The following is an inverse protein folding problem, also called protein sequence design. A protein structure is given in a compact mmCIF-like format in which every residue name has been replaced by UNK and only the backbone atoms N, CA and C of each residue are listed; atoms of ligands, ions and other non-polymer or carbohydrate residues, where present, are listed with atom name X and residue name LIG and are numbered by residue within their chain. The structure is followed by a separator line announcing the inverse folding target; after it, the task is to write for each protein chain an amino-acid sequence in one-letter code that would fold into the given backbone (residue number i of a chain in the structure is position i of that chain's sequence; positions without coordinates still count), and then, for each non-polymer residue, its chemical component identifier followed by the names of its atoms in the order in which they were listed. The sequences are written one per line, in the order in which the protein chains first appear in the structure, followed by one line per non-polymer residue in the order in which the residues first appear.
data_IF_194214507896
#
_entry.id   IF_194214507896
#
_cell.length_a   1.000
_cell.length_b   1.000
_cell.length_c   1.000
_cell.angle_alpha   90.00
_cell.angle_beta   90.00
_cell.angle_gamma   90.00
#
_symmetry.space_group_name_H-M   'P 1'
#
loop_
_entity.id
_entity.type
_entity.pdbx_description
1 polymer ?
#
# COMPACT_ATOMS: atom_id res chain seq x y z
N UNK A 1 62.34 16.61 2.13
CA UNK A 1 60.34 17.05 2.26
C UNK A 1 59.97 15.39 1.50
N UNK A 2 59.05 14.74 2.49
CA UNK A 2 58.07 13.66 2.27
C UNK A 2 57.40 13.97 1.29
N UNK A 3 56.84 13.85 0.29
CA UNK A 3 55.42 13.93 -0.83
C UNK A 3 54.97 12.77 -0.30
N UNK A 4 54.07 13.40 0.38
CA UNK A 4 52.81 12.12 1.15
C UNK A 4 52.22 12.28 0.22
N UNK A 5 51.95 11.07 -0.86
CA UNK A 5 51.42 10.90 -2.12
C UNK A 5 49.39 11.06 -1.41
N UNK A 6 48.68 11.95 -2.01
CA UNK A 6 47.16 12.02 -2.20
C UNK A 6 46.99 10.63 -2.30
N UNK A 7 46.58 9.56 -1.35
CA UNK A 7 46.60 8.13 -1.87
C UNK A 7 45.29 7.58 -2.20
N UNK A 8 44.26 8.66 -2.34
CA UNK A 8 42.27 8.36 -2.47
C UNK A 8 42.32 9.60 -3.13
N UNK A 9 41.75 9.53 -4.56
CA UNK A 9 40.65 10.29 -5.09
C UNK A 9 39.48 9.42 -4.58
N UNK A 10 38.07 10.04 -3.94
CA UNK A 10 36.97 9.23 -3.23
C UNK A 10 36.77 7.92 -2.81
N UNK A 11 36.62 7.27 -2.14
CA UNK A 11 36.55 5.74 -1.93
C UNK A 11 34.74 6.10 -2.18
N UNK A 12 34.44 4.86 -2.74
CA UNK A 12 33.01 4.51 -3.08
C UNK A 12 31.61 4.59 -1.47
N UNK A 13 32.92 4.01 -0.57
CA UNK A 13 32.24 4.03 0.64
C UNK A 13 31.86 5.67 1.50
N UNK A 14 33.15 6.49 0.84
CA UNK A 14 32.47 7.95 1.32
C UNK A 14 31.69 8.96 0.63
N UNK A 15 31.57 8.11 -0.93
CA UNK A 15 30.58 8.68 -1.58
C UNK A 15 28.71 8.03 -1.35
N UNK A 16 28.59 7.38 -0.79
CA UNK A 16 27.76 6.50 -0.03
C UNK A 16 27.51 6.98 1.18
N UNK A 17 28.65 7.31 2.04
CA UNK A 17 28.43 8.11 3.37
C UNK A 17 27.99 9.69 3.17
N UNK A 18 28.15 10.17 2.11
CA UNK A 18 28.00 11.55 1.68
C UNK A 18 26.37 11.02 1.52
N UNK A 19 26.26 10.83 0.49
CA UNK A 19 24.62 10.22 -0.09
C UNK A 19 23.82 9.70 1.07
N UNK A 20 24.05 9.33 2.30
CA UNK A 20 23.39 8.77 3.02
C UNK A 20 23.23 9.40 4.33
N UNK A 21 24.29 10.25 4.11
CA UNK A 21 23.76 11.78 5.34
C UNK A 21 23.12 12.66 4.72
N UNK A 22 23.55 13.21 3.40
CA UNK A 22 21.90 14.02 2.90
C UNK A 22 20.42 13.30 2.78
N UNK A 23 20.68 12.05 2.82
CA UNK A 23 18.95 11.06 3.38
C UNK A 23 18.85 11.69 4.23
N UNK A 24 19.57 11.44 5.65
CA UNK A 24 19.25 11.73 7.05
C UNK A 24 18.90 13.10 7.12
N UNK A 25 19.82 13.84 6.17
CA UNK A 25 19.45 15.54 6.16
C UNK A 25 17.91 15.77 5.95
N UNK A 26 17.32 15.52 4.75
CA UNK A 26 15.96 15.23 4.10
C UNK A 26 15.12 14.96 5.26
N UNK A 27 15.12 13.61 5.91
CA UNK A 27 14.34 13.29 6.98
C UNK A 27 14.08 14.17 8.02
N UNK A 28 15.52 14.51 8.64
CA UNK A 28 15.21 15.49 9.65
C UNK A 28 14.67 16.77 9.50
N UNK A 29 15.29 17.55 8.31
CA UNK A 29 14.58 18.60 7.85
C UNK A 29 12.60 19.00 8.05
N UNK A 30 12.55 17.77 6.96
CA UNK A 30 10.89 17.53 6.44
C UNK A 30 10.48 16.99 7.57
N UNK A 31 10.94 15.61 8.15
CA UNK A 31 9.90 15.27 9.70
C UNK A 31 8.99 16.03 10.21
N UNK A 32 7.60 15.83 10.68
CA UNK A 32 6.88 16.69 11.16
C UNK A 32 6.65 16.49 13.10
N UNK A 33 8.09 15.85 13.22
CA UNK A 33 8.04 15.42 14.70
C UNK A 33 8.21 16.24 15.91
N UNK A 34 7.70 17.56 15.99
CA UNK A 34 8.15 18.55 17.10
C UNK A 34 7.00 18.39 17.96
N UNK A 35 5.86 17.98 17.55
CA UNK A 35 4.80 17.68 18.45
C UNK A 35 4.84 16.67 19.57
N UNK A 36 5.60 15.56 19.08
CA UNK A 36 6.40 14.28 19.51
C UNK A 36 7.55 14.95 20.33
N UNK A 37 8.58 15.65 19.97
CA UNK A 37 9.57 15.64 20.57
C UNK A 37 9.60 16.59 21.88
N UNK A 38 8.40 18.09 21.44
CA UNK A 38 7.63 18.78 22.84
C UNK A 38 6.96 17.51 23.72
N UNK A 39 6.29 16.43 23.43
CA UNK A 39 5.29 15.76 24.27
C UNK A 39 6.52 15.05 25.17
N UNK A 40 7.43 14.19 24.31
CA UNK A 40 8.70 13.38 24.98
C UNK A 40 9.55 14.20 26.09
N UNK A 41 10.09 15.69 25.44
CA UNK A 41 10.39 16.28 26.41
C UNK A 41 10.49 17.06 27.44
N UNK A 42 8.80 17.69 28.05
CA UNK A 42 8.09 17.76 28.73
C UNK A 42 7.81 16.40 29.67
N UNK A 43 7.44 14.86 29.05
CA UNK A 43 7.62 14.16 30.14
C UNK A 43 8.44 13.40 30.70
N UNK A 44 10.15 14.03 29.99
CA UNK A 44 11.38 13.46 30.85
C UNK A 44 11.65 14.60 31.21
N UNK A 45 11.57 15.97 32.05
CA UNK A 45 10.76 17.45 33.10
C UNK A 45 12.80 17.67 33.31
N UNK A 46 12.77 17.89 33.95
CA UNK A 46 14.09 17.92 34.65
C UNK A 46 15.33 17.12 35.24
N UNK A 47 15.29 15.81 34.34
CA UNK A 47 15.68 14.53 34.69
C UNK A 47 17.13 14.64 34.05
N UNK A 48 18.20 13.97 34.43
CA UNK A 48 19.40 13.75 33.97
C UNK A 48 18.93 14.07 31.78
N UNK A 49 20.00 14.76 31.53
CA UNK A 49 20.35 14.73 30.50
C UNK A 49 21.04 14.46 29.25
N UNK A 50 21.90 13.29 29.98
CA UNK A 50 23.18 12.76 29.22
C UNK A 50 22.66 12.39 27.94
N UNK A 51 21.54 11.63 27.08
CA UNK A 51 21.18 11.75 25.83
C UNK A 51 19.85 12.52 25.60
N UNK A 52 20.22 13.75 24.94
CA UNK A 52 18.81 14.36 24.64
C UNK A 52 17.69 13.89 23.81
N UNK A 53 16.47 14.07 24.10
CA UNK A 53 15.43 13.16 23.51
C UNK A 53 15.72 13.66 22.14
N UNK A 54 15.67 14.62 21.09
CA UNK A 54 15.75 15.08 20.07
C UNK A 54 17.37 14.23 19.54
N UNK A 55 18.19 14.02 20.45
CA UNK A 55 19.34 13.12 19.73
C UNK A 55 19.04 11.43 19.34
N UNK A 56 18.37 11.01 20.67
CA UNK A 56 17.73 9.55 20.62
C UNK A 56 17.12 9.59 19.10
N UNK A 57 16.10 10.52 19.41
CA UNK A 57 15.16 10.71 18.12
C UNK A 57 15.64 10.56 16.72
N UNK A 58 16.92 11.29 16.67
CA UNK A 58 17.59 11.82 15.02
C UNK A 58 18.43 10.59 15.18
N UNK A 59 18.94 9.75 15.83
CA UNK A 59 19.51 8.26 15.59
C UNK A 59 18.70 7.07 15.47
N UNK A 60 17.78 7.16 15.77
CA UNK A 60 16.34 6.13 15.72
C UNK A 60 16.03 6.38 13.90
N UNK A 61 15.79 7.54 13.28
CA UNK A 61 15.57 7.83 12.12
C UNK A 61 16.86 7.51 11.39
N UNK A 62 17.99 7.90 11.80
CA UNK A 62 19.58 7.48 11.32
C UNK A 62 19.70 6.25 10.68
N UNK A 63 19.04 5.23 11.80
CA UNK A 63 18.62 3.54 11.93
C UNK A 63 18.45 3.17 10.41
N UNK A 64 17.51 3.64 10.57
CA UNK A 64 15.99 3.52 9.30
C UNK A 64 16.37 3.86 8.23
N UNK A 65 17.44 5.38 7.81
CA UNK A 65 17.77 5.40 6.73
C UNK A 65 18.78 4.79 6.48
N UNK A 66 19.84 4.50 7.12
CA UNK A 66 20.94 3.79 6.89
C UNK A 66 20.53 1.82 6.81
N UNK A 67 19.45 1.68 6.95
CA UNK A 67 19.23 0.01 7.06
C UNK A 67 19.64 -0.85 8.26
N UNK A 68 20.10 -0.16 9.73
CA UNK A 68 20.32 -1.07 10.50
C UNK A 68 19.48 -1.30 11.16
N UNK A 69 19.59 -3.26 10.52
CA UNK A 69 19.02 -4.32 11.43
C UNK A 69 18.52 -4.37 12.47
N UNK A 70 19.76 -3.30 13.55
CA UNK A 70 19.62 -3.61 15.39
C UNK A 70 20.11 -2.18 15.51
N UNK A 71 19.54 -2.18 16.48
CA UNK A 71 20.52 -0.89 18.13
C UNK A 71 21.80 -1.31 18.24
N UNK A 72 22.49 -2.55 18.16
CA UNK A 72 24.04 -2.44 18.24
C UNK A 72 25.02 -2.23 16.77
N UNK A 73 23.89 -2.72 15.60
CA UNK A 73 24.93 -1.85 14.64
C UNK A 73 24.70 -0.38 14.41
N UNK A 74 23.63 0.12 14.51
CA UNK A 74 23.36 1.54 14.47
C UNK A 74 24.62 2.47 15.88
N UNK A 75 24.82 1.90 17.00
CA UNK A 75 25.32 2.28 17.69
C UNK A 75 27.19 1.97 17.12
N UNK A 76 27.12 0.57 16.79
CA UNK A 76 28.67 0.96 16.14
C UNK A 76 29.29 1.45 15.17
N UNK A 77 27.89 1.71 14.08
CA UNK A 77 27.95 2.75 13.27
C UNK A 77 28.39 4.39 13.72
N UNK A 78 27.37 5.07 14.85
CA UNK A 78 27.03 6.14 15.99
C UNK A 78 28.98 6.10 16.58
N UNK A 79 29.58 5.18 17.22
CA UNK A 79 30.61 5.04 17.29
C UNK A 79 32.11 5.19 16.40
N UNK A 80 31.98 5.13 15.51
CA UNK A 80 32.93 5.03 14.29
C UNK A 80 32.63 6.84 13.32
N UNK A 81 31.23 6.79 13.21
CA UNK A 81 30.93 7.97 12.48
C UNK A 81 30.62 9.21 13.18
N UNK A 82 32.09 10.14 13.11
CA UNK A 82 31.87 11.19 13.90
C UNK A 82 30.68 12.42 13.31
N UNK A 83 30.54 12.30 11.64
CA UNK A 83 29.65 13.50 11.28
C UNK A 83 28.03 12.72 11.41
N UNK A 84 28.10 11.61 11.55
CA UNK A 84 26.47 11.11 11.96
C UNK A 84 25.99 11.60 13.27
N UNK A 85 26.88 11.28 14.26
CA UNK A 85 26.93 11.53 15.72
C UNK A 85 26.50 12.98 15.66
N UNK A 86 27.42 13.92 15.29
CA UNK A 86 26.85 15.58 14.96
C UNK A 86 25.26 16.08 14.22
N UNK A 87 25.37 15.19 13.60
CA UNK A 87 24.40 15.63 12.80
C UNK A 87 22.81 14.94 13.76
N UNK A 88 23.02 13.77 14.31
CA UNK A 88 22.56 13.35 15.68
C UNK A 88 21.90 13.76 16.60
N UNK A 89 22.70 15.05 17.03
CA UNK A 89 22.58 15.48 17.66
C UNK A 89 23.46 15.58 19.33
N UNK A 90 24.66 14.62 19.00
CA UNK A 90 25.04 13.71 20.31
C UNK A 90 26.23 14.61 20.56
N UNK A 91 26.99 14.73 21.92
CA UNK A 91 28.01 15.78 22.47
C UNK A 91 29.26 14.17 22.31
N UNK A 92 29.57 13.65 21.28
CA UNK A 92 30.70 12.52 21.57
C UNK A 92 30.23 11.71 22.19
N UNK A 93 29.03 11.19 22.71
CA UNK A 93 28.99 9.76 23.45
C UNK A 93 27.41 9.19 22.69
N UNK A 94 27.96 8.13 22.46
CA UNK A 94 27.08 7.07 21.89
C UNK A 94 26.21 6.49 23.02
N UNK A 95 25.01 6.91 23.06
CA UNK A 95 23.92 5.92 23.82
C UNK A 95 24.18 4.48 24.07
N UNK A 96 23.70 3.85 25.22
CA UNK A 96 24.01 2.51 25.82
C UNK A 96 22.71 1.71 25.20
N UNK A 97 22.54 0.62 24.78
CA UNK A 97 21.86 -0.15 24.48
C UNK A 97 20.24 0.26 25.35
N UNK A 98 20.21 0.09 26.72
CA UNK A 98 19.51 0.23 27.60
C UNK A 98 18.28 1.76 27.15
N UNK A 99 18.78 2.61 27.17
CA UNK A 99 18.24 4.35 26.28
C UNK A 99 17.44 3.98 25.33
N UNK A 100 18.17 3.20 23.86
CA UNK A 100 17.38 3.41 23.07
C UNK A 100 15.99 1.87 23.15
N UNK A 101 16.07 1.07 23.89
CA UNK A 101 15.26 0.01 24.40
C UNK A 101 13.83 1.19 25.39
N UNK A 102 14.53 2.15 26.24
CA UNK A 102 13.50 2.61 27.00
C UNK A 102 12.50 3.75 26.12
N UNK A 103 13.44 4.53 25.45
CA UNK A 103 13.04 4.77 24.12
C UNK A 103 11.48 5.05 23.58
N UNK A 104 12.13 3.46 22.61
CA UNK A 104 11.29 2.79 21.90
C UNK A 104 9.94 2.52 22.71
N UNK A 105 10.33 1.95 23.65
CA UNK A 105 9.20 1.62 24.67
C UNK A 105 8.34 2.94 25.03
N UNK A 106 8.33 4.34 24.98
CA UNK A 106 8.02 5.65 25.46
C UNK A 106 6.77 5.75 23.75
N UNK A 107 7.97 5.74 22.75
CA UNK A 107 7.26 5.69 21.47
C UNK A 107 6.04 5.00 21.70
N UNK A 108 6.09 3.53 21.82
CA UNK A 108 5.10 2.87 21.84
C UNK A 108 4.05 3.60 22.24
N UNK A 109 4.10 3.91 23.96
CA UNK A 109 2.75 4.60 24.52
C UNK A 109 2.46 6.35 23.67
N UNK A 110 2.87 6.91 22.48
CA UNK A 110 2.88 7.70 22.09
C UNK A 110 2.12 7.89 20.25
N UNK A 111 1.66 5.97 20.38
CA UNK A 111 1.01 6.17 18.50
C UNK A 111 0.34 6.59 17.86
N UNK A 112 -0.72 7.67 18.28
CA UNK A 112 -1.33 8.49 18.12
C UNK A 112 -0.85 9.37 17.53
N UNK A 113 0.44 9.87 17.99
CA UNK A 113 1.41 11.43 17.42
C UNK A 113 2.02 10.80 16.24
N UNK A 114 2.68 9.44 16.55
CA UNK A 114 3.62 8.66 15.41
C UNK A 114 2.48 8.97 13.86
N UNK A 115 1.21 8.05 14.26
CA UNK A 115 0.23 8.13 13.13
C UNK A 115 -0.39 9.61 12.79
N UNK A 116 -0.06 10.68 13.47
CA UNK A 116 -0.46 12.22 13.72
C UNK A 116 0.39 12.77 12.19
N UNK A 117 1.91 12.14 13.00
CA UNK A 117 3.21 12.90 11.86
C UNK A 117 3.20 11.89 10.34
N UNK A 118 2.40 11.15 10.42
CA UNK A 118 2.29 10.35 8.95
C UNK A 118 0.90 10.86 8.35
N UNK A 119 0.40 10.92 9.22
CA UNK A 119 -1.37 12.19 8.28
C UNK A 119 -0.32 13.74 7.96
N UNK A 120 0.26 13.80 8.43
CA UNK A 120 1.16 15.17 8.09
C UNK A 120 1.74 15.41 7.25
N UNK A 121 2.46 14.49 6.58
CA UNK A 121 3.13 13.76 5.38
C UNK A 121 2.71 13.91 4.81
N UNK A 122 1.39 12.91 4.50
CA UNK A 122 0.57 12.73 3.64
C UNK A 122 -0.10 14.04 3.47
N UNK A 123 -0.74 14.79 4.07
CA UNK A 123 -1.40 16.03 3.66
C UNK A 123 -0.37 17.00 2.82
N UNK A 124 0.99 16.97 3.24
CA UNK A 124 1.93 18.12 2.87
C UNK A 124 1.74 17.57 0.91
N UNK A 125 2.55 15.72 1.05
CA UNK A 125 2.61 15.56 -0.44
C UNK A 125 1.21 15.59 -1.18
N UNK A 126 -0.10 15.79 -0.91
CA UNK A 126 -1.18 16.14 -1.54
C UNK A 126 -1.34 17.76 -2.32
N UNK A 127 -0.33 18.08 -0.97
CA UNK A 127 -0.32 20.17 -1.46
C UNK A 127 0.49 20.28 -2.67
N UNK A 128 1.65 19.26 -2.63
CA UNK A 128 2.75 19.72 -3.82
C UNK A 128 2.67 18.48 -4.90
N UNK A 129 1.97 17.50 -4.80
CA UNK A 129 1.74 16.47 -5.48
C UNK A 129 0.80 16.43 -6.34
N UNK A 130 0.28 17.24 -7.18
CA UNK A 130 -1.35 17.24 -8.33
C UNK A 130 -2.10 16.07 -8.44
N UNK A 131 -1.67 15.24 -8.94
CA UNK A 131 -2.37 13.58 -9.15
C UNK A 131 -2.36 12.83 -7.64
N UNK A 132 -1.59 13.14 -6.71
CA UNK A 132 -1.03 12.50 -5.25
C UNK A 132 -2.71 11.93 -4.50
N UNK A 133 -3.20 10.21 -4.64
CA UNK A 133 -4.39 10.23 -3.99
C UNK A 133 -5.44 9.96 -5.37
N UNK A 134 -5.07 10.28 -6.65
CA UNK A 134 -6.60 9.77 -7.51
C UNK A 134 -6.39 8.67 -7.72
N UNK A 135 -5.33 8.25 -7.99
CA UNK A 135 -5.23 6.47 -8.23
C UNK A 135 -5.00 6.06 -7.16
N UNK A 136 -5.82 5.33 -6.13
CA UNK A 136 -5.53 4.49 -5.19
C UNK A 136 -5.52 2.87 -5.34
N UNK A 137 -4.11 2.41 -4.69
CA UNK A 137 -4.34 0.81 -5.07
C UNK A 137 -4.11 0.10 -3.48
N UNK A 138 -4.97 -0.98 -2.82
CA UNK A 138 -4.91 -2.01 -1.86
C UNK A 138 -4.03 -3.01 -1.99
N UNK A 139 -3.11 -3.25 -1.13
CA UNK A 139 -3.20 -4.85 -0.89
C UNK A 139 -2.29 -4.94 0.09
N UNK A 140 -2.56 -6.21 1.33
CA UNK A 140 -1.89 -6.70 1.99
C UNK A 140 -1.02 -7.19 2.21
N UNK A 141 0.35 -6.82 2.85
CA UNK A 141 1.86 -7.83 3.03
C UNK A 141 1.73 -8.63 4.35
N UNK A 142 1.86 -9.99 3.93
CA UNK A 142 2.62 -10.62 5.36
C UNK A 142 3.53 -10.16 6.02
N UNK A 143 3.60 -10.10 7.51
CA UNK A 143 5.39 -9.96 8.03
C UNK A 143 5.37 -11.21 9.13
N UNK A 144 6.42 -11.59 8.79
CA UNK A 144 6.63 -12.92 9.86
C UNK A 144 7.10 -12.13 11.31
N UNK A 145 6.56 -12.68 12.40
CA UNK A 145 7.15 -12.63 13.44
C UNK A 145 8.94 -13.17 13.58
N UNK A 146 9.47 -12.35 14.51
CA UNK A 146 11.31 -13.11 14.17
C UNK A 146 10.81 -14.61 15.60
N UNK A 147 9.23 -14.56 16.13
CA UNK A 147 9.15 -15.87 16.96
C UNK A 147 8.71 -17.16 15.86
N UNK A 148 8.98 -17.63 15.81
CA UNK A 148 9.06 -19.19 14.68
C UNK A 148 7.41 -19.60 15.04
N UNK A 149 6.34 -19.76 16.16
CA UNK A 149 5.76 -20.06 16.86
C UNK A 149 5.11 -19.06 18.13
N UNK A 150 3.88 -19.29 18.06
CA UNK A 150 3.29 -19.35 19.20
C UNK A 150 4.03 -19.93 20.99
N UNK A 151 3.94 -18.99 22.24
CA UNK A 151 4.72 -19.53 22.69
C UNK A 151 3.67 -19.95 23.85
N UNK A 152 4.17 -21.33 24.30
CA UNK A 152 3.01 -22.00 25.67
C UNK A 152 2.76 -21.24 26.48
N UNK A 153 3.87 -20.12 26.95
CA UNK A 153 3.64 -19.49 28.25
C UNK A 153 3.45 -17.60 27.64
N UNK A 154 2.43 -17.18 28.32
CA UNK A 154 1.23 -16.02 27.93
C UNK A 154 1.69 -14.99 28.70
N UNK A 155 2.88 -15.00 29.54
CA UNK A 155 2.94 -14.29 30.55
C UNK A 155 4.20 -13.43 29.75
N UNK A 156 3.34 -11.98 29.48
CA UNK A 156 4.11 -10.49 28.95
C UNK A 156 5.70 -10.41 29.27
N UNK A 157 6.80 -10.74 28.88
CA UNK A 157 7.94 -10.39 29.41
C UNK A 157 8.58 -9.20 28.20
N UNK A 158 8.04 -8.92 27.24
CA UNK A 158 8.84 -8.21 26.24
C UNK A 158 9.63 -8.85 25.66
N UNK A 159 9.97 -9.92 25.58
CA UNK A 159 10.95 -11.08 24.58
C UNK A 159 10.77 -11.79 23.76
N UNK A 160 8.93 -12.17 24.15
CA UNK A 160 8.09 -13.43 23.24
C UNK A 160 6.93 -12.52 22.68
N UNK A 161 6.71 -13.00 21.11
CA UNK A 161 5.42 -12.44 20.67
C UNK A 161 4.22 -13.17 21.01
N UNK A 162 3.35 -12.59 22.17
CA UNK A 162 2.10 -12.94 22.50
C UNK A 162 0.94 -12.84 21.48
N UNK A 163 1.44 -11.80 20.86
CA UNK A 163 -0.54 -11.40 19.71
C UNK A 163 0.17 -11.86 18.20
N UNK A 164 1.31 -12.09 17.84
CA UNK A 164 0.96 -13.06 16.87
C UNK A 164 0.60 -13.97 16.34
N UNK A 165 -0.23 -14.59 15.46
CA UNK A 165 -0.28 -15.49 15.21
C UNK A 165 -0.35 -16.25 13.60
N UNK A 166 -1.47 -16.96 13.16
CA UNK A 166 -0.97 -17.62 11.93
C UNK A 166 -1.85 -17.03 10.90
N UNK A 167 -1.60 -16.33 9.78
CA UNK A 167 -1.84 -16.44 8.70
C UNK A 167 -1.72 -17.45 7.59
N UNK A 168 -2.81 -17.60 6.25
CA UNK A 168 -3.26 -18.77 5.45
C UNK A 168 -2.87 -17.66 4.10
N UNK A 169 -2.92 -17.71 3.50
CA UNK A 169 -2.96 -17.22 1.80
C UNK A 169 -2.86 -18.52 0.33
N UNK A 170 -3.98 -18.69 0.14
CA UNK A 170 -4.16 -19.39 -1.26
C UNK A 170 -3.93 -18.93 -2.36
N UNK A 171 -3.06 -19.03 -3.46
CA UNK A 171 -3.31 -19.14 -4.60
C UNK A 171 -3.23 -19.95 -5.22
N UNK A 172 -4.34 -20.00 -6.16
CA UNK A 172 -4.87 -21.31 -7.01
C UNK A 172 -4.83 -19.92 -8.52
N UNK A 173 -4.77 -20.91 -9.49
CA UNK A 173 -4.91 -20.63 -11.17
C UNK A 173 -4.47 -21.99 -11.95
N UNK A 174 -4.28 -21.54 -13.23
CA UNK A 174 -4.54 -22.66 -13.72
C UNK A 174 -3.02 -22.45 -15.06
N UNK A 175 -2.30 -23.76 -15.20
CA UNK A 175 -1.26 -23.73 -16.08
C UNK A 175 -1.69 -23.52 -17.41
N UNK A 176 -0.46 -23.30 -17.65
CA UNK A 176 -0.62 -23.67 -19.47
C UNK A 176 -1.02 -24.65 -20.37
N UNK A 177 -1.16 -25.88 -19.27
CA UNK A 177 -1.90 -27.03 -20.11
C UNK A 177 -3.10 -27.33 -19.74
N UNK A 178 -3.82 -26.31 -18.66
CA UNK A 178 -5.51 -26.46 -18.54
C UNK A 178 -5.56 -27.06 -17.23
N UNK A 179 -4.54 -27.32 -16.29
CA UNK A 179 -4.56 -27.83 -14.91
C UNK A 179 -4.58 -27.36 -13.72
N UNK A 180 -5.35 -26.85 -12.79
CA UNK A 180 -5.84 -26.46 -11.68
C UNK A 180 -4.52 -26.46 -10.87
N UNK A 181 -3.51 -25.18 -10.26
CA UNK A 181 -2.74 -25.67 -9.16
C UNK A 181 -3.26 -25.00 -8.02
N UNK A 182 -2.66 -25.39 -6.81
CA UNK A 182 -3.01 -24.84 -5.48
C UNK A 182 -1.22 -24.68 -4.82
N UNK A 183 -1.48 -23.63 -4.16
CA UNK A 183 0.06 -22.97 -3.49
C UNK A 183 -0.64 -22.49 -2.23
N UNK A 184 -0.59 -23.18 -1.01
CA UNK A 184 -1.00 -22.53 0.26
C UNK A 184 -0.02 -21.99 1.37
N UNK A 185 0.11 -20.73 1.26
CA UNK A 185 1.45 -19.72 1.90
C UNK A 185 0.61 -19.68 3.60
N UNK A 186 1.33 -20.39 4.33
CA UNK A 186 1.40 -20.21 6.26
C UNK A 186 2.27 -19.35 6.81
N UNK A 187 2.40 -18.37 7.30
CA UNK A 187 3.38 -17.69 8.13
C UNK A 187 2.68 -17.29 9.91
N UNK A 188 3.50 -17.10 10.86
CA UNK A 188 2.94 -16.57 12.03
C UNK A 188 3.88 -15.31 12.15
N UNK A 189 2.74 -13.99 12.34
CA UNK A 189 3.38 -13.29 12.16
C UNK A 189 2.00 -12.16 12.13
N UNK A 190 2.29 -11.18 11.58
CA UNK A 190 1.18 -10.01 11.19
C UNK A 190 0.78 -9.81 10.12
N UNK A 191 0.03 -8.50 9.87
CA UNK A 191 -0.85 -8.46 8.44
C UNK A 191 -0.39 -6.83 8.07
N UNK A 192 0.17 -5.94 7.28
CA UNK A 192 0.50 -4.93 6.98
C UNK A 192 -0.09 -4.36 6.22
N UNK A 193 -1.67 -3.70 6.09
CA UNK A 193 -2.49 -3.35 4.81
C UNK A 193 -2.45 -1.51 4.76
N UNK A 194 -2.06 -1.82 3.21
CA UNK A 194 -1.78 -0.63 2.90
C UNK A 194 -2.98 0.31 1.88
N UNK A 195 -3.13 1.72 2.17
CA UNK A 195 -3.92 2.07 0.73
C UNK A 195 -2.43 2.92 -0.09
N UNK A 196 -2.16 2.96 -1.06
CA UNK A 196 -1.01 3.78 -1.75
C UNK A 196 -1.58 4.34 -2.78
N UNK A 197 -1.02 5.70 -3.22
CA UNK A 197 -0.96 6.24 -4.94
C UNK A 197 -0.54 5.51 -5.71
N UNK A 198 -1.27 4.95 -6.92
CA UNK A 198 -0.29 4.70 -7.93
C UNK A 198 0.10 5.12 -8.56
N UNK A 199 0.19 6.51 -8.55
CA UNK A 199 1.15 7.46 -9.62
C UNK A 199 2.52 7.53 -9.37
N UNK A 200 2.54 7.84 -7.78
CA UNK A 200 3.62 8.34 -7.07
C UNK A 200 3.96 7.31 -6.14
N UNK A 201 3.40 5.88 -6.27
CA UNK A 201 3.74 4.85 -5.36
C UNK A 201 4.58 5.57 -3.97
N UNK A 202 3.65 5.99 -3.21
CA UNK A 202 3.47 6.40 -2.03
C UNK A 202 2.41 6.07 -0.79
N UNK A 203 2.80 5.73 0.24
CA UNK A 203 1.92 5.37 1.17
C UNK A 203 0.98 6.26 1.80
N UNK A 204 -0.31 6.02 1.49
CA UNK A 204 -1.37 7.24 1.83
C UNK A 204 -2.17 6.91 2.81
N UNK A 205 -1.97 5.47 3.46
CA UNK A 205 -2.82 4.81 4.73
C UNK A 205 -2.30 3.72 4.80
N UNK A 206 -2.36 3.12 6.33
CA UNK A 206 -1.57 1.73 6.76
C UNK A 206 -2.66 1.37 8.08
N UNK A 207 -2.30 0.19 8.35
CA UNK A 207 -2.52 -0.24 9.96
C UNK A 207 -2.00 -1.37 9.58
N UNK A 208 -2.04 -2.08 10.81
CA UNK A 208 -1.12 -3.39 11.09
C UNK A 208 -2.35 -4.15 12.49
N UNK A 209 -2.48 -5.72 11.74
CA UNK A 209 -3.43 -6.02 12.19
C UNK A 209 -2.57 -7.52 12.61
N UNK A 210 -3.41 -8.85 13.18
CA UNK A 210 -3.01 -10.05 13.60
C UNK A 210 -2.57 -10.97 12.05
N UNK A 211 -1.92 -11.78 11.72
CA UNK A 211 -1.90 -12.73 10.13
C UNK A 211 -2.99 -12.87 10.38
N UNK A 212 -4.01 -13.50 11.20
CA UNK A 212 -5.23 -14.19 10.86
C UNK A 212 -6.73 -13.27 10.34
N UNK A 213 -6.47 -11.89 10.41
CA UNK A 213 -7.55 -11.03 10.04
C UNK A 213 -7.60 -10.98 8.60
N UNK A 214 -8.61 -10.84 8.17
CA UNK A 214 -9.19 -10.98 6.69
C UNK A 214 -9.03 -9.65 6.02
N UNK A 215 -8.41 -9.45 5.21
CA UNK A 215 -7.79 -8.62 4.11
C UNK A 215 -9.20 -7.50 3.78
N UNK A 216 -10.05 -8.21 3.80
CA UNK A 216 -11.95 -7.11 3.49
C UNK A 216 -12.34 -6.40 4.43
N UNK A 217 -11.88 -7.13 5.88
CA UNK A 217 -12.42 -6.47 7.20
C UNK A 217 -11.92 -5.01 6.95
N UNK A 218 -10.26 -5.59 7.13
CA UNK A 218 -9.63 -4.23 7.62
C UNK A 218 -9.65 -3.40 5.91
N UNK A 219 -10.10 -3.72 4.42
CA UNK A 219 -10.70 -2.39 3.71
C UNK A 219 -11.58 -1.63 4.34
N UNK A 220 -12.52 -2.52 4.56
CA UNK A 220 -13.50 -1.99 5.30
C UNK A 220 -13.26 -0.18 6.44
N UNK A 221 -12.50 -1.13 7.35
CA UNK A 221 -11.84 -0.16 8.67
C UNK A 221 -10.78 1.08 7.77
N UNK A 222 -10.01 0.61 7.05
CA UNK A 222 -9.07 1.05 6.21
C UNK A 222 -9.81 2.66 5.09
N UNK A 223 -11.24 2.13 5.04
CA UNK A 223 -11.94 3.33 4.11
C UNK A 223 -12.57 4.08 5.22
N UNK A 224 -13.12 3.98 6.12
CA UNK A 224 -13.51 4.67 7.37
C UNK A 224 -12.25 5.63 8.02
N UNK A 225 -11.47 4.83 7.82
CA UNK A 225 -10.21 6.04 8.29
C UNK A 225 -10.08 7.00 7.11
N UNK A 226 -9.67 7.00 6.37
CA UNK A 226 -9.64 7.56 5.00
C UNK A 226 -10.64 8.72 5.18
N UNK A 227 -11.82 8.63 5.26
CA UNK A 227 -12.88 9.37 5.58
C UNK A 227 -12.63 10.31 6.96
N UNK A 228 -12.35 9.59 7.75
CA UNK A 228 -11.86 10.75 9.02
C UNK A 228 -11.07 11.62 9.20
N UNK A 229 -9.70 10.79 8.57
CA UNK A 229 -8.34 11.04 8.77
C UNK A 229 -7.72 11.89 7.27
N UNK A 230 -8.06 11.85 6.36
CA UNK A 230 -7.92 12.62 4.50
C UNK A 230 -9.40 12.38 3.97
N UNK A 231 -9.76 13.50 4.31
CA UNK A 231 -11.80 13.28 3.77
C UNK A 231 -10.89 14.20 2.13
N UNK A 232 -10.09 14.97 2.02
CA UNK A 232 -10.02 15.94 0.88
C UNK A 232 -9.09 14.69 -0.29
N UNK A 233 -8.41 13.65 0.20
CA UNK A 233 -7.91 13.05 -0.83
C UNK A 233 -9.50 12.13 -1.29
N UNK A 234 -9.61 11.41 -0.14
CA UNK A 234 -11.21 10.65 -0.52
C UNK A 234 -12.02 11.47 -1.36
N UNK A 235 -12.13 13.09 -1.39
CA UNK A 235 -13.40 13.20 -2.49
C UNK A 235 -12.48 13.83 -3.15
N UNK A 236 -11.29 13.43 -3.76
CA UNK A 236 -10.57 13.66 -5.26
C UNK A 236 -9.65 12.02 -5.79
N UNK A 237 -9.85 11.65 -5.34
CA UNK A 237 -9.98 9.54 -5.36
C UNK A 237 -10.55 9.93 -6.71
N UNK A 238 -10.53 9.05 -7.86
CA UNK A 238 -11.08 8.68 -9.05
C UNK A 238 -10.88 7.46 -8.79
N UNK A 239 -10.07 6.00 -8.32
CA UNK A 239 -10.15 4.73 -8.71
C UNK A 239 -9.13 4.12 -7.61
N UNK A 240 -9.72 2.80 -7.36
CA UNK A 240 -9.21 1.83 -6.36
C UNK A 240 -9.27 0.89 -6.78
N UNK A 241 -7.95 0.23 -6.87
CA UNK A 241 -7.44 -1.27 -7.51
C UNK A 241 -7.23 -1.91 -6.35
N UNK A 242 -7.78 -3.33 -6.63
CA UNK A 242 -7.29 -4.47 -5.43
C UNK A 242 -7.36 -5.78 -6.71
N UNK A 243 -6.85 -6.62 -5.35
CA UNK A 243 -6.49 -8.07 -5.97
C UNK A 243 -7.65 -8.64 -5.35
N UNK A 244 -8.07 -9.70 -6.58
CA UNK A 244 -9.18 -11.01 -6.22
C UNK A 244 -9.57 -11.02 -4.56
N UNK A 245 -9.05 -10.90 -3.56
CA UNK A 245 -9.36 -11.00 -2.24
C UNK A 245 -10.26 -10.04 -1.59
N UNK A 246 -10.08 -8.70 -2.35
CA UNK A 246 -11.28 -7.79 -1.92
C UNK A 246 -11.99 -7.67 -2.74
N UNK A 247 -12.77 -8.67 -4.23
CA UNK A 247 -14.28 -8.51 -4.43
C UNK A 247 -15.02 -9.28 -3.24
N UNK A 248 -15.45 -8.05 -3.04
CA UNK A 248 -17.08 -7.57 -1.91
C UNK A 248 -18.14 -6.68 -2.71
N UNK A 249 -18.84 -6.94 -2.49
CA UNK A 249 -20.09 -6.01 -3.03
C UNK A 249 -20.30 -5.35 -1.87
N UNK A 250 -19.97 -4.90 -0.82
CA UNK A 250 -20.21 -4.11 -0.09
C UNK A 250 -18.73 -3.37 -0.07
N UNK A 251 -17.37 -3.40 -0.47
CA UNK A 251 -16.30 -2.36 -0.80
C UNK A 251 -17.17 -2.06 -1.72
N UNK A 252 -17.61 -2.63 -2.88
CA UNK A 252 -17.34 -2.68 -3.98
C UNK A 252 -18.48 -1.34 -4.60
N UNK A 253 -19.54 -1.65 -3.91
CA UNK A 253 -21.17 -0.46 -3.29
C UNK A 253 -20.35 0.67 -2.94
N UNK A 254 -19.50 0.46 -1.46
CA UNK A 254 -19.14 1.50 -0.73
C UNK A 254 -18.48 2.54 -1.35
N UNK A 255 -17.28 1.87 -2.26
CA UNK A 255 -16.30 3.24 -2.90
C UNK A 255 -17.27 3.78 -4.32
N UNK A 256 -18.50 3.19 -4.95
CA UNK A 256 -18.83 3.91 -5.79
C UNK A 256 -20.11 4.88 -5.43
N UNK A 257 -20.99 4.35 -4.54
CA UNK A 257 -21.92 4.99 -4.01
C UNK A 257 -21.87 6.37 -3.21
N UNK A 258 -20.94 5.82 -2.30
CA UNK A 258 -20.72 6.74 -1.15
C UNK A 258 -19.94 7.75 -1.68
N UNK A 259 -18.31 6.82 -1.87
CA UNK A 259 -17.17 7.96 -2.19
C UNK A 259 -17.40 8.24 -3.61
N UNK A 260 -17.88 7.75 -5.12
CA UNK A 260 -17.81 7.83 -6.11
C UNK A 260 -16.50 8.03 -6.81
N UNK A 261 -15.58 6.98 -5.90
CA UNK A 261 -14.54 6.18 -6.36
C UNK A 261 -14.79 4.96 -7.10
N UNK A 262 -13.95 4.85 -8.53
CA UNK A 262 -14.38 3.87 -9.27
C UNK A 262 -13.79 1.98 -8.94
N UNK A 263 -14.04 1.04 -8.38
CA UNK A 263 -13.27 0.29 -7.80
C UNK A 263 -13.33 -0.50 -9.19
N UNK A 264 -11.54 -1.16 -9.23
CA UNK A 264 -11.19 -1.76 -10.07
C UNK A 264 -10.58 -3.09 -8.95
N UNK A 265 -11.28 -4.13 -8.96
CA UNK A 265 -10.67 -4.91 -8.18
C UNK A 265 -11.29 -6.19 -8.78
N UNK A 266 -10.13 -7.08 -8.96
CA UNK A 266 -10.38 -8.57 -9.45
C UNK A 266 -11.57 -9.09 -9.37
N UNK A 267 -12.09 -10.10 -10.35
CA UNK A 267 -13.27 -10.85 -9.71
C UNK A 267 -13.13 -12.36 -9.72
N UNK A 268 -13.79 -13.18 -8.29
CA UNK A 268 -13.46 -14.34 -7.89
C UNK A 268 -14.91 -14.89 -8.85
N UNK A 269 -14.74 -15.98 -9.41
CA UNK A 269 -15.47 -17.28 -9.84
C UNK A 269 -16.09 -17.67 -8.37
N UNK A 270 -17.60 -17.16 -8.32
CA UNK A 270 -18.71 -17.79 -7.24
C UNK A 270 -19.79 -18.85 -8.08
N UNK A 271 -19.94 -18.61 -9.12
CA UNK A 271 -20.73 -19.58 -10.28
C UNK A 271 -20.37 -20.77 -9.89
N UNK A 272 -21.14 -22.04 -9.31
CA UNK A 272 -21.24 -23.39 -9.24
C UNK A 272 -21.72 -24.21 -10.00
N UNK A 273 -22.80 -23.34 -11.04
CA UNK A 273 -23.06 -23.90 -12.43
C UNK A 273 -22.01 -24.34 -13.46
N UNK A 274 -22.21 -25.37 -14.38
CA UNK A 274 -21.85 -25.66 -15.31
C UNK A 274 -22.14 -24.59 -16.31
N UNK A 275 -22.92 -23.41 -15.84
CA UNK A 275 -23.48 -22.29 -17.15
C UNK A 275 -21.94 -21.46 -17.19
N UNK A 276 -21.72 -21.37 -18.44
CA UNK A 276 -20.61 -20.18 -18.24
C UNK A 276 -21.16 -18.88 -18.13
N UNK A 277 -22.23 -18.34 -18.72
CA UNK A 277 -23.34 -17.39 -19.44
C UNK A 277 -24.56 -17.15 -18.43
N UNK A 278 -25.30 -16.38 -18.06
CA UNK A 278 -26.16 -15.91 -17.49
C UNK A 278 -27.11 -14.98 -18.58
N UNK A 279 -28.67 -15.19 -18.93
CA UNK A 279 -29.11 -14.27 -19.43
C UNK A 279 -29.37 -13.11 -18.95
N UNK A 280 -29.10 -11.84 -19.43
CA UNK A 280 -29.31 -10.69 -18.68
C UNK A 280 -30.95 -10.70 -18.51
N UNK A 281 -31.20 -9.97 -17.61
CA UNK A 281 -32.88 -9.40 -16.85
C UNK A 281 -33.43 -8.65 -17.96
N UNK A 282 -34.68 -8.92 -18.25
CA UNK A 282 -35.42 -8.65 -19.37
C UNK A 282 -35.08 -8.47 -20.83
N UNK A 283 -34.31 -9.35 -21.00
CA UNK A 283 -33.28 -9.45 -21.94
C UNK A 283 -33.33 -10.85 -22.41
N UNK A 284 -33.76 -10.86 -24.42
CA UNK A 284 -34.32 -12.44 -24.80
C UNK A 284 -32.81 -13.48 -25.33
N UNK A 285 -31.64 -12.34 -25.90
CA UNK A 285 -30.67 -12.86 -25.96
C UNK A 285 -29.20 -12.32 -25.98
N UNK A 286 -29.12 -11.68 -24.94
CA UNK A 286 -28.34 -11.04 -23.98
C UNK A 286 -27.42 -11.90 -22.57
N UNK A 287 -26.31 -12.03 -22.99
CA UNK A 287 -25.73 -13.31 -21.97
C UNK A 287 -24.76 -12.53 -21.13
N UNK A 288 -24.49 -12.95 -20.36
CA UNK A 288 -23.04 -11.89 -19.56
C UNK A 288 -22.32 -13.41 -18.74
N UNK A 289 -20.86 -13.18 -18.60
CA UNK A 289 -20.34 -13.95 -17.65
C UNK A 289 -19.99 -13.24 -16.36
N UNK A 290 -19.11 -14.88 -15.68
CA UNK A 290 -18.87 -13.95 -14.33
C UNK A 290 -17.60 -12.83 -14.28
N UNK A 291 -17.50 -12.66 -15.33
CA UNK A 291 -16.17 -11.51 -15.97
C UNK A 291 -16.83 -9.96 -15.80
N UNK A 292 -18.06 -9.75 -16.17
CA UNK A 292 -18.84 -8.74 -16.89
C UNK A 292 -18.41 -8.82 -18.00
N UNK A 293 -17.65 -9.60 -19.12
CA UNK A 293 -17.98 -9.75 -20.40
C UNK A 293 -19.37 -9.95 -21.18
N UNK A 294 -20.09 -8.99 -21.78
CA UNK A 294 -21.53 -9.35 -22.03
C UNK A 294 -21.63 -9.31 -24.08
N UNK A 295 -22.12 -10.32 -24.12
CA UNK A 295 -22.26 -11.04 -25.58
C UNK A 295 -24.00 -10.74 -25.73
N UNK A 296 -23.74 -10.93 -27.13
CA UNK A 296 -25.13 -10.55 -27.99
C UNK A 296 -25.39 -12.38 -28.51
N UNK A 297 -26.59 -12.92 -28.73
CA UNK A 297 -26.81 -14.48 -29.20
C UNK A 297 -27.44 -13.58 -30.38
N UNK A 298 -27.17 -14.21 -31.82
CA UNK A 298 -28.07 -13.84 -32.85
C UNK A 298 -29.17 -14.54 -32.77
N UNK A 299 -30.16 -14.17 -32.94
CA UNK A 299 -31.69 -14.77 -33.06
C UNK A 299 -31.50 -15.53 -33.96
N UNK A 300 -31.16 -15.66 -35.35
CA UNK A 300 -31.30 -17.10 -36.46
C UNK A 300 -30.16 -17.84 -36.50
N UNK A 301 -29.15 -17.69 -35.77
CA UNK A 301 -28.01 -18.78 -36.17
C UNK A 301 -27.64 -19.07 -34.74
N UNK A 302 -28.01 -18.18 -33.70
CA UNK A 302 -27.67 -18.96 -32.50
C UNK A 302 -25.73 -18.42 -31.64
N UNK A 303 -25.32 -17.77 -32.90
CA UNK A 303 -24.28 -17.05 -32.86
C UNK A 303 -24.08 -15.83 -31.91
N UNK A 304 -23.38 -16.82 -30.62
CA UNK A 304 -22.40 -15.78 -29.57
C UNK A 304 -21.67 -14.31 -30.04
N UNK A 305 -21.65 -13.23 -29.92
CA UNK A 305 -20.50 -12.43 -29.80
C UNK A 305 -20.94 -11.63 -28.60
N UNK A 306 -19.36 -10.66 -28.74
CA UNK A 306 -19.36 -10.18 -26.92
C UNK A 306 -19.94 -8.76 -28.01
N UNK A 307 -20.41 -7.99 -27.31
CA UNK A 307 -20.96 -6.46 -27.27
C UNK A 307 -20.03 -5.62 -26.89
N UNK A 308 -19.84 -4.52 -28.05
CA UNK A 308 -19.06 -3.57 -27.86
C UNK A 308 -19.46 -2.91 -26.77
N UNK A 309 -18.13 -2.05 -25.74
CA UNK A 309 -17.99 -0.95 -24.79
C UNK A 309 -18.57 0.33 -25.29
N UNK A 310 -19.72 0.49 -24.84
CA UNK A 310 -20.38 1.99 -25.13
C UNK A 310 -19.82 2.96 -23.86
N UNK A 311 -19.69 2.83 -23.08
CA UNK A 311 -19.39 3.74 -22.35
C UNK A 311 -19.91 3.56 -20.79
N UNK A 312 -19.29 3.90 -20.14
CA UNK A 312 -20.80 4.27 -18.68
C UNK A 312 -21.19 5.81 -18.82
N UNK A 313 -22.79 6.17 -18.51
CA UNK A 313 -23.37 6.72 -18.56
C UNK A 313 -23.59 7.07 -17.02
N UNK A 314 -22.81 8.31 -16.56
CA UNK A 314 -23.05 8.22 -15.07
C UNK A 314 -24.34 8.72 -14.34
N UNK A 315 -25.37 9.58 -14.89
CA UNK A 315 -26.51 9.83 -14.73
C UNK A 315 -27.63 9.05 -14.42
N UNK A 316 -27.24 8.16 -15.10
CA UNK A 316 -28.13 6.85 -15.26
C UNK A 316 -27.77 5.69 -14.55
N UNK A 317 -26.45 6.11 -14.07
CA UNK A 317 -25.97 5.01 -13.63
C UNK A 317 -25.61 3.72 -14.13
N UNK A 318 -25.62 3.26 -15.82
CA UNK A 318 -25.51 2.62 -16.39
C UNK A 318 -24.33 2.25 -17.39
N UNK A 319 -23.95 1.26 -17.70
CA UNK A 319 -22.96 1.03 -18.93
C UNK A 319 -23.65 0.37 -19.86
N UNK A 320 -22.93 1.52 -21.27
CA UNK A 320 -23.58 0.80 -22.43
C UNK A 320 -22.40 0.11 -23.27
N UNK A 321 -23.62 -0.78 -23.66
CA UNK A 321 -23.41 -1.56 -24.27
C UNK A 321 -23.37 -1.92 -26.23
N UNK A 322 -23.22 -1.75 -26.87
CA UNK A 322 -23.07 -1.21 -28.83
C UNK A 322 -23.24 -2.60 -29.32
N UNK A 323 -24.17 -2.90 -30.34
CA UNK A 323 -24.41 -3.97 -31.28
C UNK A 323 -22.59 -4.19 -32.07
N UNK A 324 -22.33 -5.08 -31.87
CA UNK A 324 -21.36 -5.41 -33.04
C UNK A 324 -21.10 -5.36 -33.77
N UNK A 325 -22.51 -5.48 -34.85
CA UNK A 325 -23.02 -5.63 -36.03
C UNK A 325 -22.54 -3.90 -36.57
N UNK A 326 -23.23 -2.93 -35.92
CA UNK A 326 -23.54 -1.77 -36.41
C UNK A 326 -22.29 -1.18 -36.14
N UNK A 327 -21.20 -1.48 -34.89
CA UNK A 327 -20.10 -0.44 -34.43
C UNK A 327 -18.79 -1.22 -35.10
N UNK A 328 -18.64 -2.53 -35.34
CA UNK A 328 -17.79 -3.13 -36.13
C UNK A 328 -17.73 -3.72 -37.41
N UNK A 329 -18.85 -3.33 -37.92
CA UNK A 329 -19.34 -3.70 -39.48
C UNK A 329 -19.17 -4.58 -39.74
N UNK A 330 -19.80 -5.87 -38.58
CA UNK A 330 -19.99 -7.57 -39.05
C UNK A 330 -21.58 -8.19 -39.83
N UNK A 331 -20.73 -8.64 -40.67
CA UNK A 331 -22.47 -8.97 -41.49
C UNK A 331 -23.04 -9.71 -39.63
N UNK A 332 -24.26 -9.87 -39.47
CA UNK A 332 -25.42 -10.47 -38.78
C UNK A 332 -26.45 -10.60 -39.54
N UNK A 333 -27.19 -12.08 -39.58
CA UNK A 333 -28.33 -12.53 -40.58
C UNK A 333 -29.24 -12.09 -39.46
N UNK A 334 -29.38 -12.04 -38.40
CA UNK A 334 -30.45 -12.01 -37.18
C UNK A 334 -30.28 -10.29 -37.07
N UNK A 335 -30.19 -9.43 -37.99
CA UNK A 335 -29.58 -7.74 -37.04
C UNK A 335 -31.35 -7.49 -37.56
N UNK A 336 -31.83 -7.51 -38.39
CA UNK A 336 -32.88 -6.97 -38.92
C UNK A 336 -34.08 -7.15 -37.99
N UNK A 337 -34.12 -8.97 -37.15
CA UNK A 337 -34.94 -8.92 -35.99
C UNK A 337 -34.62 -9.07 -34.83
N UNK A 338 -33.16 -8.41 -34.43
CA UNK A 338 -32.60 -8.10 -33.41
C UNK A 338 -32.82 -7.20 -32.33
N UNK A 339 -33.61 -7.65 -30.98
CA UNK A 339 -34.56 -6.65 -29.90
C UNK A 339 -33.45 -5.87 -29.50
N UNK A 340 -31.49 -6.07 -29.75
CA UNK A 340 -30.49 -4.96 -28.98
C UNK A 340 -30.13 -4.56 -30.24
N UNK A 341 -30.22 -4.01 -31.35
CA UNK A 341 -29.44 -3.63 -32.73
C UNK A 341 -29.11 -2.37 -32.24
N UNK A 342 -29.38 -1.24 -31.39
CA UNK A 342 -29.51 -0.06 -31.10
C UNK A 342 -28.52 -0.09 -29.70
N UNK A 343 -27.94 -1.68 -29.34
CA UNK A 343 -27.21 -1.57 -27.80
C UNK A 343 -27.97 -1.51 -26.89
N UNK A 344 -27.25 -1.86 -26.16
CA UNK A 344 -28.73 -1.86 -24.04
C UNK A 344 -28.03 -0.90 -23.50
N UNK A 345 -28.04 -0.59 -22.24
CA UNK A 345 -27.94 -0.37 -20.96
C UNK A 345 -28.00 -1.04 -19.95
N UNK A 346 -26.96 -1.43 -19.15
CA UNK A 346 -27.56 -2.40 -18.27
C UNK A 346 -26.80 -1.54 -16.81
N UNK A 347 -28.23 -1.48 -16.08
CA UNK A 347 -27.74 -0.88 -14.86
C UNK A 347 -26.86 -1.40 -13.90
N UNK A 348 -25.98 -0.34 -13.43
CA UNK A 348 -25.23 -1.19 -12.33
C UNK A 348 -25.59 -2.37 -10.88
N UNK A 349 -26.82 -2.10 -10.70
CA UNK A 349 -27.88 -2.64 -9.61
C UNK A 349 -28.38 -4.25 -10.10
N UNK A 350 -27.85 -4.71 -11.79
CA UNK A 350 -28.16 -5.76 -12.05
C UNK A 350 -27.19 -7.00 -11.45
N UNK A 351 -26.18 -6.32 -10.99
CA UNK A 351 -24.95 -7.27 -10.51
C UNK A 351 -23.87 -6.14 -10.05
N UNK A 352 -24.23 -5.35 -8.96
CA UNK A 352 -22.98 -4.62 -8.18
C UNK A 352 -21.56 -4.89 -8.62
N UNK A 353 -21.33 -6.20 -8.25
CA UNK A 353 -20.00 -6.92 -8.52
C UNK A 353 -19.32 -6.72 -9.74
N UNK A 354 -20.49 -7.66 -10.54
CA UNK A 354 -20.07 -7.78 -12.14
C UNK A 354 -19.88 -6.55 -12.94
N UNK A 355 -20.78 -5.50 -12.65
CA UNK A 355 -21.29 -4.38 -13.50
C UNK A 355 -20.47 -3.16 -12.44
N UNK A 356 -19.52 -3.09 -12.97
CA UNK A 356 -18.97 -2.03 -12.36
C UNK A 356 -19.01 -0.16 -12.89
N UNK A 357 -18.44 0.82 -12.60
CA UNK A 357 -18.33 1.65 -13.49
C UNK A 357 -17.45 2.02 -14.53
N UNK A 358 -16.56 1.16 -14.42
CA UNK A 358 -15.24 0.61 -15.45
C UNK A 358 -15.89 -0.40 -16.68
N UNK A 359 -16.14 -0.61 -17.20
CA UNK A 359 -16.34 -2.32 -17.96
C UNK A 359 -15.23 -2.98 -17.50
N UNK A 360 -14.88 -4.14 -17.12
CA UNK A 360 -14.35 -5.20 -16.89
C UNK A 360 -13.49 -5.86 -17.61
N UNK A 361 -14.70 -5.63 -19.26
CA UNK A 361 -14.33 -5.96 -20.41
C UNK A 361 -13.59 -4.94 -21.30
N UNK A 362 -13.15 -3.80 -20.57
CA UNK A 362 -13.18 -2.76 -21.67
C UNK A 362 -11.18 -2.77 -21.08
N UNK A 363 -10.53 -2.44 -22.37
CA UNK A 363 -9.18 -1.82 -22.10
C UNK A 363 -9.02 -0.64 -20.82
N UNK A 364 -9.95 -0.26 -20.73
CA UNK A 364 -9.87 1.26 -19.48
C UNK A 364 -9.71 0.37 -18.21
N UNK A 365 -10.29 -0.73 -18.30
CA UNK A 365 -9.83 -1.83 -16.83
C UNK A 365 -8.77 -2.43 -16.88
N UNK A 366 -8.21 -3.09 -18.03
CA UNK A 366 -6.83 -2.86 -17.64
C UNK A 366 -5.62 -2.23 -17.51
N UNK A 367 -6.18 -1.03 -18.18
CA UNK A 367 -4.96 -0.31 -17.67
C UNK A 367 -5.27 0.76 -16.20
N UNK A 368 -6.59 0.50 -15.32
CA UNK A 368 -6.46 0.99 -14.43
C UNK A 368 -6.15 0.09 -13.54
N UNK A 369 -6.20 -1.35 -13.92
CA UNK A 369 -5.90 -2.49 -12.79
C UNK A 369 -4.39 -2.38 -12.79
N UNK A 370 -3.77 -2.41 -14.02
CA UNK A 370 -2.06 -2.53 -14.15
C UNK A 370 -1.38 -1.45 -13.34
N UNK A 371 -2.20 -0.51 -12.34
CA UNK A 371 -1.88 0.39 -11.83
C UNK A 371 -2.09 -0.15 -10.10
N UNK A 372 -2.33 -1.29 -10.17
CA UNK A 372 -2.45 -2.02 -8.80
C UNK A 372 -1.09 -1.98 -8.08
N UNK A 373 -0.06 -2.88 -9.23
CA UNK A 373 1.44 -2.88 -9.15
C UNK A 373 2.52 -2.07 -8.14
N UNK A 374 1.69 -0.78 -7.97
CA UNK A 374 2.24 0.09 -7.24
C UNK A 374 2.48 -0.02 -6.10
N UNK A 375 1.00 -0.94 -5.18
CA UNK A 375 1.23 -1.25 -4.18
C UNK A 375 2.37 -2.51 -3.92
N UNK A 376 2.54 -3.19 -4.50
CA UNK A 376 3.64 -3.94 -4.50
C UNK A 376 4.62 -4.20 -4.83
N UNK A 377 5.43 -2.71 -5.55
CA UNK A 377 6.38 -1.92 -5.43
C UNK A 377 7.05 -0.91 -4.15
N UNK A 378 6.09 -0.84 -3.12
CA UNK A 378 5.71 0.10 -1.83
C UNK A 378 6.13 -1.25 -0.64
N UNK A 379 5.71 -2.24 -1.04
CA UNK A 379 5.59 -3.73 -0.41
C UNK A 379 6.90 -4.19 -0.36
N UNK A 380 7.49 -4.11 -1.72
CA UNK A 380 8.82 -4.41 -1.79
C UNK A 380 10.35 -3.64 -1.45
N UNK A 381 9.56 -2.48 -1.12
CA UNK A 381 10.75 -1.18 -0.71
C UNK A 381 10.33 -1.80 0.98
N UNK A 382 9.43 -1.95 1.76
CA UNK A 382 9.15 -2.30 3.10
C UNK A 382 10.11 -3.55 3.21
N UNK A 383 10.09 -4.37 1.83
CA UNK A 383 10.77 -5.55 2.73
C UNK A 383 12.38 -5.34 2.65
N UNK A 384 12.75 -4.88 1.55
CA UNK A 384 14.45 -4.84 1.17
C UNK A 384 15.07 -3.30 1.62
N UNK A 385 14.61 -2.55 1.27
CA UNK A 385 15.18 -0.98 1.76
C UNK A 385 14.73 -1.09 3.65
N UNK A 386 13.70 -1.42 3.96
CA UNK A 386 13.24 -1.16 5.69
C UNK A 386 13.73 -2.26 6.33
N UNK A 387 14.40 -3.55 5.34
CA UNK A 387 14.66 -4.85 6.39
C UNK A 387 13.22 -5.60 6.72
N UNK A 388 12.38 -5.51 6.75
CA UNK A 388 11.04 -6.01 7.34
C UNK A 388 11.37 -7.60 6.73
N UNK A 389 11.98 -8.41 6.08
CA UNK A 389 12.24 -9.46 5.72
C UNK A 389 13.08 -9.88 6.31
N UNK A 390 14.26 -9.41 7.19
CA UNK A 390 15.57 -9.60 8.02
C UNK A 390 15.30 -9.03 9.12
N UNK A 391 14.62 -9.40 10.22
CA UNK A 391 14.64 -8.30 11.53
C UNK A 391 14.41 -8.98 13.09
N UNK A 392 14.53 -8.89 13.65
CA UNK A 392 14.61 -9.09 15.42
C UNK A 392 13.17 -8.94 15.88
N UNK A 393 11.98 -7.71 15.64
CA UNK A 393 10.91 -7.43 16.10
C UNK A 393 10.38 -8.51 16.47
N UNK A 394 9.68 -8.40 17.56
CA UNK A 394 8.10 -9.46 18.47
C UNK A 394 7.64 -8.15 19.44
N UNK A 395 6.08 -8.83 18.74
CA UNK A 395 5.02 -8.31 19.71
C UNK A 395 4.63 -6.94 18.68
N UNK A 396 2.82 -6.71 18.90
CA UNK A 396 2.38 -5.97 17.69
C UNK A 396 2.39 -4.51 18.05
N UNK A 397 2.59 -3.74 19.17
CA UNK A 397 3.01 -2.46 19.58
C UNK A 397 4.18 -2.02 18.73
N UNK A 398 4.91 -3.36 19.13
CA UNK A 398 6.41 -2.69 18.71
C UNK A 398 6.72 -2.75 16.79
N UNK A 399 5.68 -3.73 16.38
CA UNK A 399 5.54 -4.10 15.06
C UNK A 399 5.31 -2.71 14.26
N UNK A 400 4.14 -2.18 14.53
CA UNK A 400 3.43 -1.20 14.62
C UNK A 400 4.06 0.37 14.53
N UNK A 401 5.11 0.05 15.56
CA UNK A 401 6.08 1.58 15.38
C UNK A 401 6.81 1.36 14.67
N UNK A 402 7.38 0.70 14.53
CA UNK A 402 8.75 0.24 13.54
C UNK A 402 8.23 0.34 11.86
N UNK A 403 6.65 -0.44 11.50
CA UNK A 403 6.15 0.54 10.49
C UNK A 403 6.21 1.46 9.98
N UNK A 404 5.09 2.35 11.06
CA UNK A 404 4.66 3.87 11.15
C UNK A 404 6.09 4.57 10.75
N UNK A 405 7.58 4.18 11.33
CA UNK A 405 8.33 5.17 11.46
C UNK A 405 8.91 4.76 9.81
N UNK A 406 9.00 3.78 9.05
CA UNK A 406 9.64 3.51 7.96
C UNK A 406 8.77 4.02 7.19
N UNK A 407 7.32 4.28 6.99
CA UNK A 407 6.59 4.70 6.35
C UNK A 407 6.55 6.53 5.83
N UNK A 408 6.67 6.93 7.09
CA UNK A 408 7.18 8.38 7.54
C UNK A 408 8.78 8.96 6.99
N UNK A 409 9.45 8.07 7.09
CA UNK A 409 11.02 7.95 6.33
C UNK A 409 10.85 8.09 5.03
N UNK A 410 10.01 7.03 4.79
CA UNK A 410 9.59 6.98 3.02
C UNK A 410 9.19 8.21 2.48
N UNK A 411 7.75 9.06 3.37
CA UNK A 411 7.08 10.08 2.46
C UNK A 411 8.07 11.65 2.83
N UNK A 412 8.62 11.56 4.02
CA UNK A 412 9.76 12.57 4.79
C UNK A 412 10.72 12.73 3.58
N UNK A 413 10.88 11.71 3.38
CA UNK A 413 12.42 11.67 2.26
C UNK A 413 11.51 11.83 0.49
N UNK A 414 10.47 11.04 0.28
CA UNK A 414 10.12 11.94 -0.80
C UNK A 414 9.59 13.51 -1.05
N UNK A 415 8.79 13.90 0.42
CA UNK A 415 8.63 15.35 0.17
C UNK A 415 9.75 16.20 -0.20
N UNK A 416 11.55 15.79 1.32
CA UNK A 416 12.29 16.88 0.97
C UNK A 416 12.39 16.89 -0.12
N UNK A 417 12.54 15.66 -1.02
CA UNK A 417 13.43 15.42 -2.45
C UNK A 417 12.47 16.53 -3.35
N UNK A 418 11.49 16.43 -3.27
CA UNK A 418 10.47 16.98 -3.91
C UNK A 418 10.70 18.97 -3.97
N UNK A 419 10.61 19.32 -2.61
CA UNK A 419 11.10 20.47 -2.39
C UNK A 419 12.40 20.93 -2.74
N UNK A 420 13.05 20.08 -2.74
CA UNK A 420 14.30 20.72 -2.88
C UNK A 420 14.83 20.33 -4.47
N UNK A 421 13.29 20.04 -5.55
CA UNK A 421 13.73 20.09 -7.00
C UNK A 421 13.98 18.75 -7.31
N UNK A 422 14.32 17.79 -7.00
CA UNK A 422 14.39 16.56 -7.18
C UNK A 422 13.36 15.49 -7.56
N UNK A 423 12.34 16.02 -7.58
CA UNK A 423 11.17 15.26 -8.08
C UNK A 423 11.63 13.64 -8.26
N UNK A 424 12.51 13.77 -9.38
CA UNK A 424 12.54 12.07 -10.06
C UNK A 424 13.25 11.48 -9.25
N UNK A 425 13.85 11.60 -8.60
CA UNK A 425 14.22 11.01 -6.94
C UNK A 425 13.51 10.68 -6.07
N UNK A 426 12.07 10.75 -5.65
CA UNK A 426 11.62 10.66 -4.64
C UNK A 426 11.06 9.48 -4.17
N UNK A 427 11.59 8.83 -4.66
CA UNK A 427 11.17 6.99 -5.08
C UNK A 427 12.79 6.63 -4.31
N UNK A 428 13.54 6.96 -4.48
CA UNK A 428 14.97 6.58 -4.05
C UNK A 428 15.13 6.81 -3.08
N UNK A 429 15.59 5.60 -2.08
CA UNK A 429 15.75 5.23 -0.68
C UNK A 429 17.00 4.74 -0.15
N UNK A 430 17.58 4.48 -1.09
CA UNK A 430 18.88 4.26 -1.25
C UNK A 430 20.11 5.44 -1.91
N UNK A 431 21.35 5.86 -1.57
CA UNK A 431 22.12 6.34 -2.24
C UNK A 431 22.92 6.11 -3.62
#
# INVERSE_FOLDING_TARGET
MAIIPQLKLFEWNEIQILGDLERLRLVLDYMPDEELMRTLERHRGKGRDDYPVRAVWNSILAGIVFQHDSVEKLRRELARNGQLREMCGFDGQVPPPWVYTRFLKTLMEHELLIDGMFNHLVKQLSEVLPEFGKHLAMDSKAISSFAKRKNKSESPDGRRDTDADYGKKKYTGVHEDGKPWEKIVKWFGYKLHLIVDATYELPVLFSLTKASEPDINEAHRLMKRMEEEQPALLETAETMAADKGYDDTKLITRCWDEYQIKPVIDIRNMWRDEDKTRLLEGKENVVYDYKGTVSCVCPETGKQREMCNGGFEKDRNTLKKLCPAKKMGIVCKGQAKCPVEQGIRIPLSEDRRIFTPIDRASYKWEKEYDKRTAVERVNSRLDVSFGFELHTIRGMAKMKLRCGLALCVMLAMALGRIKEKQAEKMRSLVA
#
